data_IF_901219172865
#
_entry.id   IF_901219172865
#
_cell.length_a   1.000
_cell.length_b   1.000
_cell.length_c   1.000
_cell.angle_alpha   90.00
_cell.angle_beta   90.00
_cell.angle_gamma   90.00
#
_symmetry.space_group_name_H-M   'P 1'
#
loop_
_entity.id
_entity.type
_entity.pdbx_description
1 polymer ?
#
# COMPACT_ATOMS: atom_id res chain seq x y z
N UNK A 1 -28.96 6.50 14.28
CA UNK A 1 -27.42 6.94 13.96
C UNK A 1 -27.86 7.73 12.81
N UNK A 2 -27.12 8.94 12.67
CA UNK A 2 -26.61 9.90 12.29
C UNK A 2 -25.68 10.45 11.61
N UNK A 3 -24.91 10.60 10.10
CA UNK A 3 -23.75 10.61 10.22
C UNK A 3 -23.28 12.80 10.45
N UNK A 4 -22.31 11.99 11.22
CA UNK A 4 -21.36 13.74 11.52
C UNK A 4 -20.37 13.86 10.17
N UNK A 5 -19.51 13.33 9.88
CA UNK A 5 -18.33 13.55 8.73
C UNK A 5 -17.81 12.54 8.73
N UNK A 6 -17.15 12.43 7.05
CA UNK A 6 -16.23 11.56 6.36
C UNK A 6 -15.19 11.89 6.51
N UNK A 7 -13.85 11.45 6.49
CA UNK A 7 -13.20 10.87 6.81
C UNK A 7 -12.52 10.28 5.93
N UNK A 8 -11.18 10.40 5.20
CA UNK A 8 -10.74 9.49 4.63
C UNK A 8 -9.87 8.47 5.02
N UNK A 9 -9.11 7.42 4.91
CA UNK A 9 -8.84 6.26 5.17
C UNK A 9 -7.49 5.87 4.26
N UNK A 10 -6.05 5.26 5.06
CA UNK A 10 -5.38 4.75 4.47
C UNK A 10 -5.52 4.33 2.59
N UNK A 11 -6.35 3.57 2.93
CA UNK A 11 -6.66 3.07 1.82
C UNK A 11 -7.59 3.68 1.41
N UNK A 12 -7.36 4.23 -0.63
CA UNK A 12 -7.97 4.98 -0.99
C UNK A 12 -9.86 4.11 -1.58
N UNK A 13 -10.01 2.66 -1.03
CA UNK A 13 -10.68 2.16 -0.85
C UNK A 13 -11.67 2.14 -0.07
N UNK A 14 -11.43 2.72 0.73
CA UNK A 14 -11.79 2.79 2.47
C UNK A 14 -12.18 4.19 2.68
N UNK A 15 -13.73 4.40 3.43
CA UNK A 15 -14.06 6.02 3.79
C UNK A 15 -14.38 5.33 5.00
N UNK A 16 -13.73 6.87 6.08
CA UNK A 16 -14.54 6.51 7.51
C UNK A 16 -15.61 7.32 7.91
N UNK A 17 -17.02 6.88 8.20
CA UNK A 17 -17.73 7.70 8.56
C UNK A 17 -18.17 7.77 9.87
N UNK A 18 -17.79 9.33 10.33
CA UNK A 18 -17.93 9.23 11.98
C UNK A 18 -19.61 9.63 11.35
N UNK A 19 -20.04 9.09 13.23
CA UNK A 19 -21.80 9.03 13.31
C UNK A 19 -21.84 9.07 14.94
N UNK A 20 -22.83 9.42 15.17
CA UNK A 20 -23.89 10.18 16.70
C UNK A 20 -23.73 9.26 17.27
N UNK A 21 -23.42 8.11 17.36
CA UNK A 21 -23.91 7.01 18.26
C UNK A 21 -22.38 6.04 18.27
N UNK A 22 -21.86 5.85 19.69
CA UNK A 22 -20.84 5.27 20.31
C UNK A 22 -21.27 3.67 20.00
N UNK A 23 -20.61 2.65 19.78
CA UNK A 23 -20.10 1.15 20.44
C UNK A 23 -19.38 1.31 21.35
N UNK A 24 -19.83 0.38 22.19
CA UNK A 24 -19.60 -0.25 23.63
C UNK A 24 -18.02 -0.48 23.40
N UNK A 25 -16.63 -0.05 24.30
CA UNK A 25 -15.52 -0.66 23.82
C UNK A 25 -15.40 -2.11 23.75
N UNK A 26 -14.80 -2.05 22.76
CA UNK A 26 -14.41 -3.52 22.87
C UNK A 26 -14.96 -4.33 21.34
N UNK A 27 -16.24 -3.88 21.15
CA UNK A 27 -17.08 -4.61 20.46
C UNK A 27 -16.79 -3.71 19.27
N UNK A 28 -16.68 -4.78 18.15
CA UNK A 28 -16.76 -4.26 16.59
C UNK A 28 -17.54 -5.40 16.12
N UNK A 29 -18.13 -4.89 14.54
CA UNK A 29 -19.19 -5.27 13.86
C UNK A 29 -18.69 -5.40 12.39
N UNK A 30 -18.49 -6.91 11.72
CA UNK A 30 -18.40 -6.41 9.89
C UNK A 30 -19.46 -7.11 9.10
N UNK A 31 -19.66 -6.65 8.47
CA UNK A 31 -20.30 -7.50 7.51
C UNK A 31 -20.01 -7.36 6.51
N UNK A 32 -20.16 -8.49 5.24
CA UNK A 32 -19.36 -8.34 4.21
C UNK A 32 -20.99 -8.30 3.18
N UNK A 33 -21.00 -8.09 1.95
CA UNK A 33 -21.94 -8.01 1.28
C UNK A 33 -22.71 -9.81 1.25
N UNK A 34 -22.13 -10.59 1.22
CA UNK A 34 -22.59 -11.98 1.47
C UNK A 34 -23.16 -12.26 3.23
N UNK A 35 -23.22 -11.56 3.54
CA UNK A 35 -24.16 -11.45 5.16
C UNK A 35 -24.85 -10.23 5.57
N UNK A 36 -25.30 -9.80 4.09
CA UNK A 36 -26.50 -8.27 3.92
C UNK A 36 -27.47 -8.69 4.58
N UNK A 37 -28.24 -9.54 4.61
CA UNK A 37 -29.68 -10.38 5.18
C UNK A 37 -29.45 -10.36 6.57
N UNK A 38 -28.28 -10.57 7.36
CA UNK A 38 -28.42 -10.84 8.71
C UNK A 38 -27.54 -9.31 9.62
N UNK A 39 -27.29 -8.57 8.82
CA UNK A 39 -27.20 -7.35 8.95
C UNK A 39 -28.26 -6.53 9.50
N UNK A 40 -28.04 -5.68 10.43
CA UNK A 40 -29.21 -4.72 11.44
C UNK A 40 -29.21 -3.41 10.30
N UNK A 41 -30.05 -2.76 10.08
CA UNK A 41 -30.33 -1.27 9.75
C UNK A 41 -29.07 -0.44 10.55
N UNK A 42 -28.82 0.61 10.16
CA UNK A 42 -28.37 0.78 8.78
C UNK A 42 -27.06 0.28 7.66
N UNK A 43 -26.59 -0.63 8.22
CA UNK A 43 -25.59 -1.75 7.76
C UNK A 43 -26.31 -2.54 6.57
N UNK A 44 -27.18 -3.16 6.64
CA UNK A 44 -27.74 -3.33 5.75
C UNK A 44 -28.01 -2.93 4.12
N UNK A 45 -28.59 -1.62 4.58
CA UNK A 45 -29.00 -0.74 3.46
C UNK A 45 -27.37 -0.44 3.04
N UNK A 46 -26.65 0.21 3.50
CA UNK A 46 -25.13 0.71 3.11
C UNK A 46 -24.30 -1.09 2.29
N UNK A 47 -24.72 -1.89 2.42
CA UNK A 47 -24.64 -3.05 2.24
C UNK A 47 -25.02 -3.21 0.53
N UNK A 48 -26.52 -2.82 0.77
CA UNK A 48 -26.86 -2.75 -0.48
C UNK A 48 -26.79 -1.65 -1.53
N UNK A 49 -26.09 -0.72 -1.59
CA UNK A 49 -25.06 0.72 -2.19
C UNK A 49 -24.51 -0.47 -3.11
N UNK A 50 -24.83 0.02 -4.55
CA UNK A 50 -23.76 -0.41 -5.06
C UNK A 50 -22.66 0.11 -5.62
N UNK A 51 -21.72 -1.13 -5.64
CA UNK A 51 -19.83 -0.97 -5.17
C UNK A 51 -19.43 -0.97 -4.07
N UNK A 52 -20.63 -1.19 -2.78
CA UNK A 52 -20.12 -1.75 -1.41
C UNK A 52 -19.37 -2.66 -1.82
N UNK A 53 -18.31 -3.36 -0.34
CA UNK A 53 -17.65 -4.42 -0.48
C UNK A 53 -18.18 -4.49 1.22
N UNK A 54 -17.82 -3.85 2.19
CA UNK A 54 -17.87 -4.60 3.13
C UNK A 54 -18.38 -3.17 4.11
N UNK A 55 -19.01 -3.69 5.62
CA UNK A 55 -18.97 -2.37 6.05
C UNK A 55 -18.19 -3.00 7.73
N UNK A 56 -17.16 -1.91 7.68
CA UNK A 56 -16.54 -2.25 9.87
C UNK A 56 -17.64 -1.16 10.68
N UNK A 57 -17.82 -1.41 11.62
CA UNK A 57 -18.29 -0.50 12.76
C UNK A 57 -17.03 -0.88 14.63
N UNK A 58 -16.16 0.01 14.67
CA UNK A 58 -15.82 0.37 15.94
C UNK A 58 -16.42 1.71 16.53
N UNK A 59 -16.58 1.97 18.00
CA UNK A 59 -16.31 2.98 18.40
C UNK A 59 -17.75 3.89 18.09
N UNK A 60 -16.91 4.94 17.52
CA UNK A 60 -17.90 5.95 16.87
C UNK A 60 -17.99 6.12 15.37
N UNK A 61 -17.59 5.31 14.48
CA UNK A 61 -17.37 5.00 13.07
C UNK A 61 -17.42 4.16 12.55
N UNK A 62 -18.27 3.93 11.08
CA UNK A 62 -18.23 3.44 10.24
C UNK A 62 -17.01 3.64 8.86
N UNK A 63 -16.05 2.08 8.99
CA UNK A 63 -15.11 2.36 8.01
C UNK A 63 -16.49 1.27 6.44
N UNK A 64 -16.70 2.07 5.50
CA UNK A 64 -17.08 1.74 4.36
C UNK A 64 -16.10 1.26 3.76
N UNK A 65 -16.19 0.21 3.18
CA UNK A 65 -14.99 -0.35 2.22
C UNK A 65 -16.01 -0.52 1.00
N UNK A 66 -15.25 -0.10 -0.15
CA UNK A 66 -15.78 -0.30 -1.76
C UNK A 66 -15.05 -1.33 -2.15
N UNK A 67 -15.69 -1.70 -3.16
CA UNK A 67 -14.99 -2.78 -4.57
C UNK A 67 -14.16 -2.37 -5.12
N UNK A 68 -12.49 -2.02 -5.52
CA UNK A 68 -11.57 -0.92 -5.94
C UNK A 68 -12.53 -0.99 -7.47
N UNK A 69 -12.28 1.17 -7.48
CA UNK A 69 -12.97 1.59 -8.64
C UNK A 69 -14.56 1.51 -9.05
N UNK A 70 -15.35 0.80 -7.46
CA UNK A 70 -16.68 1.46 -7.98
C UNK A 70 -16.44 3.23 -7.33
N UNK A 71 -17.19 3.58 -7.76
CA UNK A 71 -17.59 4.91 -8.04
C UNK A 71 -17.98 5.61 -6.36
N UNK A 72 -17.16 6.54 -5.67
CA UNK A 72 -16.94 6.77 -4.61
C UNK A 72 -18.22 8.19 -3.99
N UNK A 73 -18.24 9.15 -5.51
CA UNK A 73 -19.70 9.52 -5.33
C UNK A 73 -20.50 9.28 -5.14
N UNK A 74 -21.14 8.36 -6.17
CA UNK A 74 -22.61 7.62 -5.74
C UNK A 74 -22.37 7.17 -4.71
N UNK A 75 -21.59 6.14 -4.14
CA UNK A 75 -21.42 5.46 -2.99
C UNK A 75 -21.50 6.19 -1.86
N UNK A 76 -21.15 7.36 -1.79
CA UNK A 76 -21.00 7.95 -0.47
C UNK A 76 -22.39 9.06 -0.67
N UNK A 77 -22.74 9.41 -1.89
CA UNK A 77 -24.16 10.12 -2.09
C UNK A 77 -25.23 9.55 -1.43
N UNK A 78 -25.61 8.17 -1.65
CA UNK A 78 -26.33 7.32 -1.30
C UNK A 78 -25.79 6.49 0.22
N UNK A 79 -25.03 6.59 0.69
CA UNK A 79 -24.68 6.42 2.11
C UNK A 79 -25.16 7.98 3.17
N UNK A 80 -24.35 8.95 2.46
CA UNK A 80 -25.40 10.16 3.33
C UNK A 80 -27.19 10.08 3.02
N UNK A 81 -27.70 10.06 2.00
CA UNK A 81 -28.95 9.61 1.91
C UNK A 81 -29.45 9.14 3.15
N UNK A 82 -29.20 7.86 3.20
CA UNK A 82 -29.46 6.48 4.32
C UNK A 82 -29.64 6.54 5.74
N UNK A 83 -27.96 7.38 6.10
CA UNK A 83 -27.44 7.68 7.42
C UNK A 83 -27.88 9.34 7.99
N UNK A 84 -28.55 10.07 6.52
CA UNK A 84 -29.21 11.48 7.26
C UNK A 84 -30.75 11.36 6.72
N UNK A 85 -31.38 10.23 6.47
CA UNK A 85 -33.08 10.44 6.59
C UNK A 85 -34.00 10.87 7.79
N UNK A 86 -33.66 11.34 8.83
CA UNK A 86 -33.93 11.43 9.89
C UNK A 86 -34.57 13.58 9.56
N UNK A 87 -34.59 13.78 8.59
CA UNK A 87 -34.84 14.91 8.16
C UNK A 87 -34.65 15.21 6.38
N UNK A 88 -35.77 15.33 5.79
CA UNK A 88 -35.86 15.77 4.32
C UNK A 88 -35.40 16.97 3.52
N UNK A 89 -34.50 16.25 2.75
CA UNK A 89 -34.08 17.17 1.36
C UNK A 89 -33.44 16.03 0.61
N UNK A 90 -34.33 15.74 -0.60
CA UNK A 90 -33.79 15.04 -1.64
C UNK A 90 -33.49 16.15 -2.34
N UNK A 91 -32.11 16.26 -3.03
CA UNK A 91 -31.26 17.02 -3.81
C UNK A 91 -30.43 15.78 -4.39
N UNK A 92 -30.60 15.08 -5.42
CA UNK A 92 -30.19 13.67 -6.39
C UNK A 92 -29.39 15.18 -7.41
N UNK A 93 -27.71 14.87 -7.47
CA UNK A 93 -26.64 15.40 -7.97
C UNK A 93 -26.16 14.17 -9.01
N UNK A 94 -26.37 13.28 -9.93
CA UNK A 94 -25.96 12.66 -10.58
C UNK A 94 -25.14 13.33 -11.52
N UNK A 95 -23.40 12.94 -10.99
CA UNK A 95 -22.36 13.09 -11.74
C UNK A 95 -21.90 11.71 -12.15
N UNK A 96 -22.17 12.02 -13.52
CA UNK A 96 -21.74 10.41 -14.69
C UNK A 96 -20.14 10.89 -14.62
N UNK A 97 -19.30 9.81 -13.58
CA UNK A 97 -18.16 9.97 -13.72
C UNK A 97 -17.50 8.57 -13.35
N UNK A 98 -16.83 7.72 -14.25
CA UNK A 98 -16.52 6.42 -14.53
C UNK A 98 -15.81 6.48 -13.86
N UNK A 99 -15.45 6.63 -12.20
CA UNK A 99 -14.36 6.58 -11.84
C UNK A 99 -13.05 4.92 -12.15
N UNK A 100 -12.30 5.15 -12.62
CA UNK A 100 -11.31 3.88 -12.97
C UNK A 100 -10.54 3.73 -11.43
N UNK A 101 -10.68 2.37 -11.24
CA UNK A 101 -10.38 2.04 -10.01
C UNK A 101 -8.52 2.70 -9.92
N UNK A 102 -7.86 2.86 -8.69
CA UNK A 102 -6.74 3.04 -8.56
C UNK A 102 -5.58 2.11 -8.29
N UNK A 103 -6.28 0.87 -9.22
CA UNK A 103 -5.41 -0.16 -10.01
C UNK A 103 -4.69 -0.76 -8.60
N UNK A 104 -4.99 -1.14 -7.42
CA UNK A 104 -4.87 -1.62 -6.53
C UNK A 104 -4.73 -3.53 -6.41
N UNK A 105 -3.71 -3.55 -6.61
CA UNK A 105 -3.41 -5.18 -6.15
C UNK A 105 -2.89 -5.82 -5.38
N UNK A 106 -3.19 -6.77 -4.36
CA UNK A 106 -2.53 -7.85 -3.80
C UNK A 106 -1.51 -8.70 -4.22
N UNK A 107 -0.29 -8.67 -4.10
CA UNK A 107 0.36 -9.95 -4.52
C UNK A 107 0.96 -10.73 -3.50
N UNK A 108 0.58 -12.16 -3.90
CA UNK A 108 0.79 -12.92 -3.04
C UNK A 108 1.93 -14.00 -3.98
N UNK A 109 2.51 -14.52 -3.21
CA UNK A 109 4.02 -15.70 -4.17
C UNK A 109 3.75 -16.86 -3.01
N UNK A 110 3.57 -18.11 -4.27
CA UNK A 110 3.53 -19.24 -3.71
C UNK A 110 4.80 -20.22 -3.51
N UNK A 111 5.08 -20.79 -2.58
CA UNK A 111 6.10 -20.94 -1.67
C UNK A 111 6.67 -22.44 -1.57
N UNK A 112 7.61 -22.93 -1.61
CA UNK A 112 7.61 -24.42 -1.01
C UNK A 112 9.03 -24.69 -0.69
N UNK A 113 9.11 -25.04 0.65
CA UNK A 113 10.08 -24.33 1.69
C UNK A 113 11.25 -23.10 0.94
N UNK A 114 11.24 -21.92 0.87
CA UNK A 114 11.12 -20.85 0.92
C UNK A 114 11.87 -20.70 -0.77
N UNK A 115 11.49 -21.53 -2.05
CA UNK A 115 11.47 -21.37 -2.82
C UNK A 115 10.21 -21.21 -4.12
N UNK A 116 10.54 -19.63 -4.49
CA UNK A 116 9.08 -19.17 -5.31
C UNK A 116 8.73 -20.37 -6.15
N UNK A 117 7.38 -20.56 -6.47
CA UNK A 117 6.95 -21.51 -7.64
C UNK A 117 5.94 -20.30 -8.33
N UNK A 118 4.71 -19.60 -7.87
CA UNK A 118 4.21 -18.73 -8.59
C UNK A 118 4.03 -17.20 -8.04
N UNK A 119 3.67 -16.31 -8.40
CA UNK A 119 2.75 -14.99 -8.46
C UNK A 119 1.61 -15.09 -8.69
N UNK A 120 1.35 -14.85 -7.57
CA UNK A 120 -1.33 -14.01 -7.58
C UNK A 120 -0.94 -12.68 -7.79
N UNK A 121 -1.51 -12.37 -8.61
CA UNK A 121 -1.56 -10.96 -8.04
C UNK A 121 -3.23 -10.78 -8.22
N UNK A 122 -3.69 -10.64 -7.08
CA UNK A 122 -5.43 -9.84 -7.11
C UNK A 122 -5.92 -8.62 -6.86
N UNK A 123 -6.58 -8.32 -8.42
CA UNK A 123 -7.07 -7.16 -8.22
C UNK A 123 -8.70 -6.92 -8.46
N UNK A 124 -9.52 -6.59 -7.65
CA UNK A 124 -11.16 -6.70 -8.14
C UNK A 124 -11.13 -8.11 -7.49
N UNK A 125 -12.00 -8.84 -8.73
CA UNK A 125 -12.15 -9.81 -9.26
C UNK A 125 -11.54 -10.48 -10.53
N UNK A 126 -10.34 -10.32 -10.74
CA UNK A 126 -9.43 -10.39 -11.19
C UNK A 126 -8.21 -11.01 -10.72
N UNK A 127 -7.82 -12.65 -11.24
CA UNK A 127 -6.64 -13.23 -10.35
C UNK A 127 -5.68 -13.48 -11.51
N UNK A 128 -4.56 -12.51 -11.71
CA UNK A 128 -3.49 -13.36 -12.76
C UNK A 128 -2.45 -13.95 -11.91
N UNK A 129 -1.99 -15.30 -12.54
CA UNK A 129 -1.10 -16.11 -12.27
C UNK A 129 0.21 -15.91 -13.51
N UNK A 130 1.37 -16.11 -12.46
CA UNK A 130 2.72 -15.61 -13.21
C UNK A 130 3.45 -16.81 -12.74
N UNK A 131 4.19 -18.10 -13.56
CA UNK A 131 4.78 -18.97 -13.59
C UNK A 131 6.64 -18.22 -13.15
N UNK A 132 7.03 -19.25 -12.27
CA UNK A 132 8.49 -18.53 -11.95
C UNK A 132 9.07 -19.57 -13.23
N UNK A 133 10.28 -18.71 -13.81
CA UNK A 133 11.00 -19.42 -15.03
C UNK A 133 11.89 -21.12 -14.23
N UNK A 134 11.76 -21.74 -15.44
CA UNK A 134 12.26 -22.94 -15.29
C UNK A 134 13.00 -23.75 -14.04
N UNK A 135 14.58 -22.67 -13.40
CA UNK A 135 15.36 -22.92 -12.57
C UNK A 135 14.66 -22.91 -11.51
N UNK A 136 13.27 -22.39 -11.25
CA UNK A 136 12.68 -22.59 -10.19
C UNK A 136 11.67 -23.71 -9.69
N UNK A 137 11.29 -24.04 -10.66
CA UNK A 137 10.61 -25.18 -10.83
C UNK A 137 11.61 -26.74 -10.92
N UNK A 138 12.56 -26.47 -11.50
CA UNK A 138 13.67 -27.61 -11.24
C UNK A 138 14.05 -27.94 -9.51
N UNK A 139 14.16 -26.44 -8.99
CA UNK A 139 14.54 -26.28 -7.92
C UNK A 139 13.69 -26.84 -6.82
N UNK A 140 12.27 -26.98 -6.84
CA UNK A 140 11.56 -26.81 -6.25
C UNK A 140 11.62 -28.85 -6.58
N UNK A 141 11.40 -29.24 -7.59
CA UNK A 141 11.52 -30.79 -8.17
C UNK A 141 12.81 -31.83 -7.35
N UNK A 142 13.91 -30.98 -7.12
CA UNK A 142 15.64 -31.23 -6.60
C UNK A 142 15.05 -31.21 -4.70
N UNK A 143 14.54 -30.09 -4.74
CA UNK A 143 14.23 -29.79 -3.24
C UNK A 143 13.04 -31.07 -2.58
N UNK A 144 12.24 -31.59 -3.20
CA UNK A 144 10.93 -31.95 -2.74
C UNK A 144 11.03 -33.70 -3.22
N UNK A 145 11.90 -34.22 -3.92
CA UNK A 145 11.29 -35.08 -4.65
C UNK A 145 9.86 -35.63 -5.38
N UNK A 146 9.53 -37.00 -4.79
CA UNK A 146 8.27 -37.31 -5.39
C UNK A 146 7.05 -37.10 -4.68
N UNK A 147 7.29 -36.25 -3.20
CA UNK A 147 5.73 -35.73 -2.42
C UNK A 147 5.82 -34.19 -2.90
N UNK A 148 5.44 -33.18 -3.87
CA UNK A 148 5.53 -32.24 -3.68
C UNK A 148 4.17 -30.85 -3.21
N UNK A 149 3.02 -32.15 -2.89
CA UNK A 149 1.63 -31.17 -2.98
C UNK A 149 1.52 -30.82 -1.35
N UNK A 150 1.99 -31.13 -0.16
CA UNK A 150 1.31 -30.91 1.11
C UNK A 150 2.16 -29.76 2.08
N UNK A 151 3.70 -28.99 1.20
CA UNK A 151 4.03 -28.23 2.31
C UNK A 151 3.68 -26.49 1.22
N UNK A 152 3.13 -26.39 0.47
CA UNK A 152 3.13 -25.44 -0.46
C UNK A 152 2.49 -23.77 0.35
N UNK A 153 3.26 -23.27 0.70
CA UNK A 153 2.55 -21.70 1.41
C UNK A 153 2.13 -20.33 0.41
N UNK A 154 1.40 -20.00 1.24
CA UNK A 154 1.08 -18.57 0.25
C UNK A 154 1.63 -17.82 1.16
N UNK A 155 2.07 -16.89 0.71
CA UNK A 155 2.89 -15.43 1.07
C UNK A 155 2.22 -14.07 0.58
N UNK A 156 2.22 -13.64 1.72
CA UNK A 156 1.93 -11.92 1.43
C UNK A 156 3.22 -11.50 1.06
N UNK A 157 3.24 -10.69 -0.38
CA UNK A 157 4.42 -10.10 -1.00
C UNK A 157 4.10 -8.55 -1.12
N UNK A 158 2.92 -7.79 -0.18
CA UNK A 158 2.28 -6.57 -0.34
C UNK A 158 1.76 -5.96 -1.21
N UNK A 159 1.17 -4.69 -1.16
CA UNK A 159 0.51 -4.12 -2.35
C UNK A 159 1.49 -3.89 -3.38
N UNK A 160 0.87 -3.73 -4.63
CA UNK A 160 1.09 -3.07 -5.94
C UNK A 160 0.16 -2.29 -6.71
N UNK A 161 0.03 -0.86 -7.37
CA UNK A 161 -0.62 -0.72 -8.65
C UNK A 161 0.09 -0.57 -9.86
N UNK A 162 -0.89 -0.86 -10.47
CA UNK A 162 -1.10 -0.47 -11.51
C UNK A 162 -1.72 -1.54 -12.73
N UNK A 163 -1.45 -2.43 -13.66
CA UNK A 163 -1.86 -3.62 -14.51
C UNK A 163 -1.73 -4.98 -13.64
N UNK A 164 -2.55 -5.97 -13.06
CA UNK A 164 -2.15 -6.97 -12.76
C UNK A 164 -1.22 -7.80 -13.28
N UNK A 165 -1.07 -8.03 -14.64
CA UNK A 165 -0.35 -8.47 -15.76
C UNK A 165 0.68 -8.01 -15.98
N UNK A 166 1.59 -6.94 -15.53
CA UNK A 166 2.83 -5.96 -15.61
C UNK A 166 2.85 -5.97 -14.13
N UNK A 167 2.48 -5.74 -13.12
CA UNK A 167 2.99 -6.10 -11.91
C UNK A 167 3.35 -7.57 -11.51
N UNK A 168 2.51 -8.68 -11.97
CA UNK A 168 2.90 -9.96 -12.27
C UNK A 168 4.31 -10.01 -12.60
N UNK A 169 4.54 -9.73 -13.67
CA UNK A 169 5.82 -9.53 -14.57
C UNK A 169 7.23 -8.76 -14.22
N UNK A 170 7.16 -7.57 -13.41
CA UNK A 170 7.88 -7.02 -12.47
C UNK A 170 8.47 -7.69 -11.33
N UNK A 171 7.27 -8.42 -10.56
CA UNK A 171 7.72 -9.41 -9.48
C UNK A 171 8.27 -10.87 -9.74
N UNK A 172 8.30 -11.48 -11.02
CA UNK A 172 8.45 -12.36 -11.57
C UNK A 172 10.10 -11.91 -11.53
N UNK A 173 10.21 -10.68 -12.58
CA UNK A 173 11.71 -10.73 -12.45
C UNK A 173 12.55 -9.67 -11.39
N UNK A 174 11.94 -9.34 -10.15
CA UNK A 174 12.63 -9.15 -9.37
C UNK A 174 12.79 -10.29 -7.86
N UNK A 175 11.90 -11.18 -8.39
CA UNK A 175 12.44 -12.59 -7.51
C UNK A 175 13.45 -13.68 -8.16
N UNK A 176 13.71 -13.07 -9.65
CA UNK A 176 14.46 -14.16 -10.75
C UNK A 176 16.03 -13.64 -10.14
N UNK A 177 16.05 -11.86 -9.98
CA UNK A 177 17.10 -11.34 -9.49
C UNK A 177 17.74 -11.63 -8.27
N UNK A 178 16.61 -11.79 -6.97
CA UNK A 178 17.22 -12.22 -5.77
C UNK A 178 17.47 -13.58 -5.33
N UNK A 179 16.73 -14.33 -6.32
CA UNK A 179 16.65 -15.60 -6.43
C UNK A 179 18.31 -16.42 -7.11
N UNK A 180 19.10 -15.99 -7.05
CA UNK A 180 20.92 -16.51 -7.66
C UNK A 180 20.59 -18.07 -7.51
N UNK A 181 21.72 -18.70 -8.51
CA UNK A 181 21.61 -20.22 -8.43
C UNK A 181 22.06 -20.49 -7.18
N UNK A 182 23.16 -19.33 -7.08
CA UNK A 182 23.49 -19.86 -5.11
C UNK A 182 22.33 -20.25 -4.55
N UNK A 183 21.57 -19.04 -4.09
CA UNK A 183 20.83 -18.94 -2.93
C UNK A 183 19.94 -20.40 -3.54
N UNK A 184 19.11 -20.46 -4.62
CA UNK A 184 18.24 -21.86 -5.26
C UNK A 184 19.32 -23.15 -4.65
N UNK A 185 20.95 -23.35 -4.94
CA UNK A 185 21.40 -24.61 -4.19
C UNK A 185 21.35 -24.41 -2.59
N UNK A 186 21.59 -23.90 -1.79
CA UNK A 186 21.29 -23.40 -0.43
C UNK A 186 20.21 -23.64 -0.17
N UNK A 187 18.80 -23.54 -0.75
CA UNK A 187 17.27 -23.58 -0.02
C UNK A 187 17.40 -25.36 -0.43
N UNK A 188 18.01 -25.62 -1.59
CA UNK A 188 17.57 -27.37 -2.15
C UNK A 188 18.22 -27.74 -0.89
N UNK A 189 19.91 -27.56 -0.75
CA UNK A 189 20.55 -28.47 0.19
C UNK A 189 19.78 -28.37 1.56
N UNK A 190 19.37 -27.38 1.96
CA UNK A 190 18.30 -27.36 3.45
C UNK A 190 17.39 -28.08 3.22
N UNK A 191 16.82 -28.04 2.58
CA UNK A 191 15.20 -28.70 1.96
C UNK A 191 15.69 -30.71 1.98
N UNK A 192 17.05 -30.70 1.65
CA UNK A 192 17.47 -32.00 1.72
C UNK A 192 17.67 -32.85 2.84
N UNK A 193 18.55 -31.90 3.66
CA UNK A 193 18.98 -32.49 5.33
C UNK A 193 17.87 -32.06 6.15
N UNK A 194 16.70 -31.21 6.05
CA UNK A 194 15.49 -31.74 6.59
C UNK A 194 14.41 -32.96 6.17
N UNK A 195 14.78 -33.96 5.14
CA UNK A 195 14.10 -34.61 4.99
C UNK A 195 12.76 -34.57 4.50
N UNK A 196 11.96 -35.62 4.06
CA UNK A 196 10.46 -35.72 3.79
C UNK A 196 9.45 -35.95 5.10
N UNK A 197 8.94 -34.98 5.64
CA UNK A 197 8.19 -35.15 6.94
C UNK A 197 6.62 -34.15 7.41
N UNK A 198 6.16 -34.42 8.39
CA UNK A 198 5.09 -33.64 8.44
C UNK A 198 5.39 -32.44 9.31
N UNK A 199 6.60 -32.42 10.28
CA UNK A 199 7.10 -31.06 10.98
C UNK A 199 7.21 -29.88 10.18
N UNK A 200 7.07 -29.43 11.30
CA UNK A 200 7.05 -27.93 10.22
C UNK A 200 8.44 -27.45 9.80
N UNK A 201 8.15 -26.55 8.86
CA UNK A 201 9.13 -26.47 7.30
C UNK A 201 10.55 -26.25 7.74
N UNK A 202 11.55 -26.01 7.33
CA UNK A 202 13.11 -25.71 8.72
C UNK A 202 12.69 -24.14 7.71
N UNK A 203 13.29 -23.46 8.28
CA UNK A 203 13.28 -21.75 8.10
C UNK A 203 14.72 -21.94 7.38
N UNK A 204 14.05 -21.15 5.87
CA UNK A 204 14.36 -21.48 4.74
C UNK A 204 15.97 -20.30 5.05
N UNK A 205 17.32 -21.11 4.78
CA UNK A 205 18.40 -19.71 4.41
C UNK A 205 18.42 -18.66 3.96
N UNK A 206 18.65 -18.05 4.50
CA UNK A 206 19.04 -16.25 3.49
C UNK A 206 20.46 -15.82 3.19
N UNK A 207 21.32 -15.66 2.36
CA UNK A 207 22.15 -15.52 1.66
C UNK A 207 22.13 -14.26 3.04
N UNK A 208 23.73 -14.33 3.54
CA UNK A 208 24.42 -13.52 4.38
C UNK A 208 23.76 -11.95 3.94
N UNK A 209 23.80 -10.92 4.91
CA UNK A 209 23.90 -9.19 4.66
C UNK A 209 24.84 -8.84 3.76
N UNK A 210 24.94 -8.24 2.60
CA UNK A 210 26.40 -7.43 2.42
C UNK A 210 26.58 -6.37 3.42
N UNK A 211 28.09 -5.88 3.41
CA UNK A 211 28.24 -5.01 3.83
C UNK A 211 28.23 -3.42 2.83
N UNK A 212 28.50 -2.54 3.30
CA UNK A 212 28.09 -1.48 1.95
C UNK A 212 29.24 -1.59 0.97
N UNK A 213 30.56 -1.95 1.14
CA UNK A 213 31.32 -2.02 0.24
C UNK A 213 31.12 -3.16 -0.33
N UNK A 214 30.70 -4.17 -0.27
CA UNK A 214 30.04 -5.61 -1.41
C UNK A 214 29.24 -5.13 -2.03
N UNK A 215 28.23 -4.06 -1.97
CA UNK A 215 26.96 -3.79 -2.59
C UNK A 215 27.71 -2.80 -3.21
N UNK A 216 28.49 -1.88 -2.88
CA UNK A 216 28.92 -0.66 -3.62
C UNK A 216 29.58 -1.33 -5.12
N UNK A 217 30.34 -2.42 -4.77
CA UNK A 217 31.05 -3.42 -5.76
C UNK A 217 30.21 -3.64 -6.85
N UNK A 218 28.94 -4.61 -6.15
CA UNK A 218 28.18 -5.38 -7.41
C UNK A 218 27.48 -4.14 -7.62
N UNK A 219 27.27 -3.08 -7.46
CA UNK A 219 26.42 -1.91 -8.11
C UNK A 219 27.25 -1.36 -9.55
N UNK A 220 28.49 -1.69 -9.44
CA UNK A 220 29.33 -1.51 -10.69
C UNK A 220 28.87 -2.37 -11.83
N UNK A 221 28.36 -3.61 -11.62
CA UNK A 221 27.55 -4.42 -12.91
C UNK A 221 26.79 -3.03 -13.73
N UNK A 222 27.06 -4.00 -15.15
CA UNK A 222 25.91 -3.28 -15.88
C UNK A 222 25.01 -4.33 -15.62
N UNK A 223 24.68 -5.36 -15.56
CA UNK A 223 23.62 -6.12 -14.69
C UNK A 223 22.58 -5.75 -13.62
N UNK A 224 21.40 -5.15 -13.94
CA UNK A 224 20.26 -4.81 -12.93
C UNK A 224 20.03 -6.38 -12.09
N UNK A 225 19.99 -6.75 -12.34
CA UNK A 225 19.69 -8.24 -11.58
C UNK A 225 20.90 -8.12 -10.54
N UNK A 226 22.10 -7.94 -11.07
CA UNK A 226 23.26 -8.42 -9.67
C UNK A 226 23.20 -6.91 -8.85
N UNK A 227 22.62 -6.12 -8.96
CA UNK A 227 22.51 -4.87 -8.71
C UNK A 227 21.59 -5.07 -7.63
N UNK A 228 20.27 -5.11 -8.20
CA UNK A 228 18.50 -5.39 -7.34
C UNK A 228 19.11 -6.38 -6.23
N UNK A 229 19.82 -7.58 -6.44
CA UNK A 229 20.08 -8.38 -5.61
C UNK A 229 20.92 -8.22 -4.58
N UNK A 230 22.30 -7.50 -4.76
CA UNK A 230 23.31 -6.25 -3.73
C UNK A 230 22.16 -5.38 -2.84
N UNK A 231 21.68 -4.87 -3.74
CA UNK A 231 20.37 -4.16 -2.64
C UNK A 231 19.73 -4.98 -1.77
N UNK A 232 18.73 -5.72 -2.25
CA UNK A 232 18.16 -6.64 -1.20
C UNK A 232 18.36 -7.55 -0.27
N UNK A 233 19.93 -7.64 -0.25
CA UNK A 233 21.22 -8.39 0.46
C UNK A 233 21.28 -7.14 1.50
N UNK A 234 21.50 -5.86 1.31
CA UNK A 234 21.96 -4.98 2.09
C UNK A 234 20.71 -4.72 3.06
N UNK A 235 21.83 -4.16 4.20
CA UNK A 235 20.59 -3.68 5.64
C UNK A 235 21.10 -2.07 5.66
N UNK A 236 19.81 -1.66 5.51
CA UNK A 236 19.73 0.04 5.47
C UNK A 236 20.37 0.34 6.50
N UNK A 237 21.17 1.00 6.56
CA UNK A 237 22.11 2.04 7.57
C UNK A 237 21.90 3.45 7.31
N UNK A 238 22.20 4.23 8.32
CA UNK A 238 22.52 5.99 7.96
C UNK A 238 23.63 5.89 6.76
N UNK A 239 24.42 5.30 7.12
CA UNK A 239 25.64 5.16 6.31
C UNK A 239 25.96 4.98 4.75
N UNK A 240 24.48 4.07 4.92
CA UNK A 240 24.46 3.58 3.40
C UNK A 240 23.68 4.67 2.34
N UNK A 241 23.51 5.59 2.71
CA UNK A 241 23.14 6.73 1.92
C UNK A 241 23.80 7.18 0.47
N UNK A 242 24.79 6.65 -0.05
CA UNK A 242 25.77 6.65 -0.69
C UNK A 242 25.57 5.66 -1.91
N UNK A 243 24.56 4.52 -0.80
CA UNK A 243 24.43 3.69 -1.86
C UNK A 243 23.23 3.68 -2.48
N UNK A 244 22.26 3.86 -1.58
CA UNK A 244 21.04 4.28 -1.86
C UNK A 244 20.45 5.36 -2.61
N UNK A 245 21.80 6.63 -2.75
CA UNK A 245 21.53 7.68 -3.59
C UNK A 245 21.77 7.16 -5.05
N UNK A 246 22.81 6.19 -5.35
CA UNK A 246 22.97 5.38 -6.63
C UNK A 246 21.85 4.34 -6.96
N UNK A 247 20.85 3.74 -5.87
CA UNK A 247 19.81 2.98 -6.46
C UNK A 247 18.87 4.05 -6.69
N UNK A 248 18.50 5.15 -5.90
CA UNK A 248 17.09 5.72 -6.54
C UNK A 248 17.52 6.29 -8.35
N UNK A 249 18.89 6.59 -8.74
CA UNK A 249 19.39 7.33 -9.81
C UNK A 249 19.92 6.09 -10.53
N UNK A 250 19.51 4.74 -10.57
CA UNK A 250 19.63 3.73 -11.47
C UNK A 250 18.72 3.77 -12.56
N UNK A 251 19.27 2.83 -13.88
CA UNK A 251 18.17 3.28 -15.01
C UNK A 251 16.59 2.21 -14.50
N UNK A 252 16.94 1.42 -13.69
CA UNK A 252 15.74 0.13 -13.46
C UNK A 252 15.01 0.57 -12.28
N UNK A 253 13.68 0.55 -12.73
CA UNK A 253 12.76 1.08 -11.76
C UNK A 253 11.92 0.40 -10.57
N UNK A 254 12.55 -0.61 -10.72
CA UNK A 254 12.39 -1.69 -9.44
C UNK A 254 13.80 -1.39 -8.54
N UNK A 255 14.64 -1.64 -9.07
CA UNK A 255 15.70 -0.57 -8.34
C UNK A 255 16.16 0.57 -7.25
N UNK A 256 15.38 1.72 -7.91
CA UNK A 256 14.88 3.09 -7.70
C UNK A 256 13.82 2.63 -6.90
N UNK A 257 13.02 1.81 -6.88
CA UNK A 257 11.53 2.20 -5.84
C UNK A 257 12.16 1.02 -4.58
N UNK A 258 12.98 0.08 -4.60
CA UNK A 258 13.45 -0.69 -3.04
C UNK A 258 14.43 0.40 -2.79
N UNK A 259 15.36 1.41 -3.21
CA UNK A 259 16.10 2.74 -2.83
C UNK A 259 15.21 3.38 -1.91
N UNK A 260 14.14 3.67 -2.60
CA UNK A 260 13.00 4.67 -2.06
C UNK A 260 12.78 4.12 -1.02
N UNK A 261 12.32 3.08 -0.77
CA UNK A 261 11.98 2.06 0.56
C UNK A 261 12.83 2.28 1.63
N UNK A 262 14.09 1.94 1.09
CA UNK A 262 15.14 2.23 1.97
C UNK A 262 16.02 3.86 3.00
N UNK A 263 15.45 4.02 2.10
CA UNK A 263 15.92 5.99 2.48
C UNK A 263 13.97 6.20 3.56
N UNK A 264 12.88 5.33 3.18
CA UNK A 264 12.13 5.41 3.74
C UNK A 264 12.43 4.43 5.25
N UNK A 265 12.96 3.62 5.58
CA UNK A 265 13.46 2.66 6.73
C UNK A 265 14.28 3.90 7.27
N UNK A 266 15.61 4.13 6.81
CA UNK A 266 15.97 5.19 7.89
C UNK A 266 15.11 6.25 9.17
N UNK A 267 14.17 6.96 8.20
CA UNK A 267 13.68 7.82 8.63
C UNK A 267 14.91 9.10 9.49
N UNK A 268 15.64 9.21 8.43
CA UNK A 268 16.72 10.36 9.17
C UNK A 268 16.64 11.51 7.82
N UNK A 269 16.89 12.98 8.49
CA UNK A 269 16.92 14.80 7.33
C UNK A 269 17.54 13.86 6.27
N UNK A 270 18.94 13.17 5.98
CA UNK A 270 19.24 13.48 4.98
C UNK A 270 19.38 12.59 3.90
N UNK A 271 18.28 11.55 4.55
CA UNK A 271 17.67 10.80 3.19
C UNK A 271 15.98 11.56 2.78
N UNK A 272 15.65 12.77 3.68
CA UNK A 272 14.54 13.47 2.81
C UNK A 272 15.16 14.20 1.70
N UNK A 273 15.94 15.15 1.42
CA UNK A 273 16.21 15.59 0.10
C UNK A 273 16.37 14.28 -1.25
N UNK A 274 16.51 13.20 -0.93
CA UNK A 274 16.50 11.87 -2.15
C UNK A 274 15.06 11.18 -2.04
N UNK A 275 14.28 11.33 -1.12
CA UNK A 275 13.28 11.34 -1.42
C UNK A 275 11.91 12.13 -2.20
N UNK A 276 12.70 13.18 -1.80
CA UNK A 276 11.96 14.70 -2.77
C UNK A 276 12.56 14.53 -4.32
N UNK A 277 14.07 14.10 -4.27
CA UNK A 277 14.46 13.67 -5.81
C UNK A 277 13.32 12.40 -6.20
N UNK A 278 13.14 11.30 -5.72
CA UNK A 278 12.41 10.44 -6.40
C UNK A 278 10.99 11.13 -6.47
N UNK A 279 10.39 11.86 -5.71
CA UNK A 279 8.61 12.49 -6.18
C UNK A 279 8.66 12.97 -7.59
N UNK A 280 10.17 13.41 -8.04
CA UNK A 280 9.93 14.22 -9.28
C UNK A 280 10.92 13.25 -10.68
N UNK A 281 10.98 11.94 -10.26
CA UNK A 281 11.39 10.50 -11.01
C UNK A 281 10.44 10.27 -11.85
N UNK A 282 10.73 9.72 -13.30
CA UNK A 282 10.12 9.45 -14.76
C UNK A 282 9.12 8.65 -14.63
N UNK A 283 9.09 7.80 -13.85
CA UNK A 283 8.73 6.15 -13.39
C UNK A 283 7.64 6.91 -12.34
N UNK A 284 5.92 6.90 -12.63
CA UNK A 284 5.46 7.16 -11.64
C UNK A 284 5.11 6.09 -10.49
N UNK A 285 5.46 4.69 -10.81
CA UNK A 285 5.94 3.71 -9.85
C UNK A 285 6.87 4.74 -8.81
N UNK A 286 8.24 4.69 -9.47
CA UNK A 286 8.98 5.47 -8.24
C UNK A 286 8.36 6.95 -7.22
N UNK A 287 7.65 8.03 -8.03
CA UNK A 287 7.13 8.96 -7.83
C UNK A 287 5.68 8.38 -6.86
N UNK A 288 4.91 7.14 -6.77
CA UNK A 288 3.89 7.03 -5.22
C UNK A 288 4.87 6.76 -4.45
N UNK A 289 5.98 5.83 -4.96
CA UNK A 289 6.36 4.73 -3.62
C UNK A 289 6.99 6.18 -2.60
N UNK A 290 8.00 7.06 -3.63
CA UNK A 290 8.16 8.33 -2.44
C UNK A 290 6.87 9.18 -1.73
N UNK A 291 6.01 9.07 -2.22
CA UNK A 291 4.74 9.59 -1.64
C UNK A 291 4.20 9.03 -0.51
N UNK A 292 4.02 7.45 -1.08
CA UNK A 292 3.85 6.27 0.34
C UNK A 292 5.24 6.93 1.16
N UNK A 293 6.24 6.65 0.88
CA UNK A 293 7.83 6.76 1.81
C UNK A 293 6.82 7.97 2.91
N UNK A 294 7.17 9.12 2.14
CA UNK A 294 7.26 10.40 3.07
C UNK A 294 5.72 10.55 3.23
N UNK A 295 4.59 10.17 3.25
CA UNK A 295 3.26 10.17 4.34
C UNK A 295 3.64 8.73 5.69
N UNK A 296 4.35 7.99 5.31
CA UNK A 296 4.71 7.03 6.60
C UNK A 296 5.41 7.35 7.33
N UNK A 297 6.35 8.59 7.07
CA UNK A 297 7.87 9.38 7.74
C UNK A 297 6.93 10.02 8.58
N UNK A 298 5.63 10.94 7.74
CA UNK A 298 5.20 12.09 8.21
C UNK A 298 5.92 13.33 8.96
N UNK A 299 7.10 13.64 7.94
CA UNK A 299 7.87 15.03 8.81
C UNK A 299 7.49 16.11 7.99
N UNK A 300 7.19 17.26 8.27
CA UNK A 300 6.69 18.45 7.77
C UNK A 300 7.66 19.09 6.94
N UNK A 301 8.91 18.81 6.55
CA UNK A 301 9.55 19.06 5.50
C UNK A 301 9.44 18.85 4.36
N UNK A 302 8.51 17.69 4.18
CA UNK A 302 7.99 17.63 3.03
C UNK A 302 6.48 18.31 2.43
N UNK A 303 6.01 19.65 3.23
CA UNK A 303 4.94 20.15 2.98
C UNK A 303 4.99 20.24 1.53
N UNK A 304 6.23 21.43 1.41
CA UNK A 304 6.91 21.68 -0.09
C UNK A 304 6.77 20.90 -0.94
N UNK A 305 7.54 19.97 -0.98
CA UNK A 305 7.40 18.53 -2.05
C UNK A 305 5.88 18.15 -1.99
N UNK A 306 5.49 17.98 -1.54
CA UNK A 306 4.03 17.35 -1.67
C UNK A 306 2.90 18.28 -1.90
N UNK A 307 2.79 19.87 -2.01
CA UNK A 307 2.29 20.90 -2.60
C UNK A 307 2.46 20.83 -3.85
N UNK A 308 3.93 20.60 -4.29
CA UNK A 308 3.56 20.36 -5.69
C UNK A 308 3.80 18.81 -6.23
N UNK A 309 3.83 17.76 -5.41
CA UNK A 309 3.07 16.35 -6.33
C UNK A 309 1.55 16.49 -6.48
N UNK A 310 0.95 17.44 -6.06
CA UNK A 310 -0.75 17.69 -6.07
C UNK A 310 -0.85 18.03 -7.62
N UNK A 311 0.47 18.51 -8.42
CA UNK A 311 0.11 19.00 -9.93
C UNK A 311 0.31 17.49 -11.03
N UNK A 312 0.45 16.29 -9.68
CA UNK A 312 1.26 15.18 -10.37
C UNK A 312 0.32 14.62 -12.22
N UNK A 313 0.75 14.35 -13.14
CA UNK A 313 -0.04 13.71 -14.37
C UNK A 313 -0.61 12.10 -13.48
N UNK A 314 -0.02 11.68 -12.64
CA UNK A 314 -0.69 10.52 -12.19
C UNK A 314 -1.37 10.56 -10.39
N UNK A 315 -2.81 9.98 -10.84
CA UNK A 315 -3.79 10.78 -9.87
C UNK A 315 -3.40 10.15 -8.31
N UNK A 316 -2.71 8.70 -8.06
CA UNK A 316 -2.18 8.14 -7.04
C UNK A 316 -1.13 9.06 -6.10
N UNK A 317 -0.10 9.78 -6.86
CA UNK A 317 0.89 10.53 -6.18
C UNK A 317 -0.17 11.94 -6.09
N UNK A 318 -1.29 12.59 -6.93
CA UNK A 318 -1.81 13.93 -6.22
C UNK A 318 -2.40 12.99 -4.81
N UNK A 319 -3.46 12.00 -5.08
CA UNK A 319 -4.08 11.80 -3.88
C UNK A 319 -2.96 11.07 -2.74
N UNK A 320 -1.97 10.75 -2.77
CA UNK A 320 -1.30 10.83 -1.41
C UNK A 320 -0.87 11.79 -1.04
N UNK A 321 -0.52 13.06 -2.17
CA UNK A 321 -0.17 14.17 -1.68
C UNK A 321 -1.66 14.86 -0.85
N UNK A 322 -2.12 15.14 -1.61
CA UNK A 322 -3.68 15.72 -0.69
C UNK A 322 -4.20 15.14 0.65
N UNK A 323 -3.58 13.12 0.84
CA UNK A 323 -3.37 12.75 1.89
C UNK A 323 -2.81 13.12 2.66
N UNK A 324 -1.45 13.37 2.21
CA UNK A 324 0.05 14.03 3.33
C UNK A 324 -0.90 14.92 4.25
N UNK A 325 -0.64 16.46 3.14
CA UNK A 325 -1.27 17.83 3.44
C UNK A 325 -2.85 17.72 4.45
N UNK A 326 -3.39 16.79 4.22
CA UNK A 326 -4.63 16.10 5.44
C UNK A 326 -3.97 15.79 6.41
N UNK A 327 -3.03 14.78 6.81
CA UNK A 327 -2.26 14.89 7.84
C UNK A 327 -1.61 15.45 8.72
N UNK A 328 -0.71 16.59 7.91
CA UNK A 328 0.10 17.10 7.95
C UNK A 328 -0.92 18.80 8.31
N UNK A 329 -1.85 19.04 8.23
CA UNK A 329 -3.04 20.09 8.63
C UNK A 329 -1.97 21.75 8.18
N UNK A 330 -0.95 21.94 7.46
CA UNK A 330 -0.36 23.16 8.04
C UNK A 330 -0.91 24.06 6.44
N UNK A 331 -1.21 25.07 6.78
CA UNK A 331 -1.67 26.50 6.23
C UNK A 331 -1.52 26.82 5.10
N UNK A 332 0.08 26.55 4.53
CA UNK A 332 0.62 26.88 3.68
C UNK A 332 0.03 26.01 2.24
N UNK A 333 -0.35 25.09 2.75
CA UNK A 333 -0.94 23.98 1.07
C UNK A 333 -2.43 24.65 0.89
N UNK A 334 -2.89 25.54 1.59
CA UNK A 334 -4.44 25.63 1.30
C UNK A 334 -4.19 26.49 -0.21
N UNK A 335 -3.65 27.14 -0.49
CA UNK A 335 -4.15 27.31 -2.01
C UNK A 335 -3.51 25.94 -2.98
N UNK A 336 -2.79 24.79 -2.86
CA UNK A 336 -2.77 24.12 -3.95
C UNK A 336 -3.77 23.22 -3.15
N UNK A 337 -4.42 23.42 -2.29
CA UNK A 337 -5.77 22.18 -1.99
C UNK A 337 -6.87 23.32 -2.40
N UNK A 338 -7.04 24.15 -2.77
CA UNK A 338 -8.23 24.47 -2.85
C UNK A 338 -7.94 24.42 -4.60
N UNK A 339 -7.22 24.63 -5.07
CA UNK A 339 -6.79 23.88 -6.76
C UNK A 339 -7.12 22.74 -6.73
N UNK A 340 -6.20 21.50 -5.99
CA UNK A 340 -6.96 19.59 -5.97
C UNK A 340 -8.37 19.94 -5.67
N UNK A 341 -9.25 20.78 -4.93
CA UNK A 341 -10.66 20.63 -4.77
C UNK A 341 -10.96 20.46 -6.09
N UNK A 342 -10.63 21.02 -7.28
CA UNK A 342 -11.16 20.88 -8.39
C UNK A 342 -10.61 20.22 -9.17
N UNK A 343 -10.23 19.29 -8.95
CA UNK A 343 -9.88 18.16 -9.66
C UNK A 343 -10.86 17.27 -9.95
N UNK A 344 -10.41 16.60 -11.93
CA UNK A 344 -11.46 15.61 -12.51
C UNK A 344 -11.26 14.53 -11.44
N UNK A 345 -10.58 13.90 -10.98
CA UNK A 345 -10.94 12.33 -10.31
C UNK A 345 -10.97 12.91 -8.79
N UNK A 346 -12.31 12.67 -8.67
CA UNK A 346 -13.27 13.04 -7.53
C UNK A 346 -12.88 12.50 -6.02
N UNK A 347 -11.90 10.95 -6.11
CA UNK A 347 -11.10 11.06 -4.56
C UNK A 347 -10.24 12.20 -4.40
N UNK A 348 -9.62 12.72 -5.15
CA UNK A 348 -8.54 13.67 -4.78
C UNK A 348 -9.50 15.06 -4.94
N UNK A 349 -10.42 15.23 -5.23
CA UNK A 349 -10.82 17.03 -4.92
C UNK A 349 -11.98 16.22 -3.69
N UNK A 350 -12.25 15.11 -3.00
CA UNK A 350 -12.85 14.92 -2.05
C UNK A 350 -11.61 14.86 -0.88
N UNK A 351 -10.62 14.46 -1.16
CA UNK A 351 -9.47 14.57 0.04
C UNK A 351 -9.09 15.93 0.30
N UNK A 352 -8.94 16.41 -0.71
CA UNK A 352 -8.67 18.47 -0.73
C UNK A 352 -9.36 18.95 0.01
N UNK A 353 -10.72 18.71 -0.59
CA UNK A 353 -11.92 19.36 0.68
C UNK A 353 -11.67 19.17 1.58
N UNK A 354 -11.73 17.73 2.37
CA UNK A 354 -11.74 17.53 3.77
C UNK A 354 -10.15 18.03 4.30
N UNK A 355 -9.05 18.13 3.46
CA UNK A 355 -7.75 18.87 4.09
C UNK A 355 -8.17 20.08 4.22
N UNK A 356 -8.92 21.04 3.68
CA UNK A 356 -9.24 22.44 3.55
C UNK A 356 -10.28 22.39 4.77
N UNK A 357 -10.85 21.59 4.56
CA UNK A 357 -11.99 22.08 5.90
C UNK A 357 -11.70 21.65 7.48
N UNK A 358 -10.94 20.65 7.34
CA UNK A 358 -9.93 20.53 8.70
C UNK A 358 -9.16 21.51 9.02
N UNK A 359 -7.90 22.02 8.24
CA UNK A 359 -6.90 22.99 8.18
C UNK A 359 -8.30 24.61 8.57
N UNK A 360 -8.83 24.33 7.74
CA UNK A 360 -9.97 26.17 8.23
C UNK A 360 -10.63 26.06 9.14
N UNK A 361 -11.04 24.68 10.06
CA UNK A 361 -11.52 24.84 11.67
C UNK A 361 -10.38 25.15 12.41
N UNK A 362 -9.15 24.98 12.23
CA UNK A 362 -8.35 24.56 13.20
C UNK A 362 -7.84 23.71 14.14
N UNK A 363 -7.87 22.52 13.68
CA UNK A 363 -8.42 21.02 13.79
C UNK A 363 -6.08 20.68 13.92
N UNK A 364 -5.93 20.44 15.33
CA UNK A 364 -4.81 20.11 15.26
C UNK A 364 -4.01 18.77 14.18
N UNK A 365 -3.05 18.79 13.99
CA UNK A 365 -2.53 17.80 12.86
C UNK A 365 -2.48 16.31 13.79
N UNK A 366 -3.28 15.34 12.37
CA UNK A 366 -3.52 14.27 13.14
C UNK A 366 -2.19 13.49 13.10
N UNK A 367 -1.20 14.15 12.68
CA UNK A 367 0.28 12.81 12.34
C UNK A 367 0.04 11.72 11.41
N UNK A 368 0.77 11.24 11.08
CA UNK A 368 0.72 9.80 10.39
C UNK A 368 0.07 9.11 11.24
N UNK A 369 -0.51 7.64 10.48
CA UNK A 369 -1.08 6.97 10.92
C UNK A 369 -0.45 6.49 12.15
N UNK A 370 0.74 5.88 11.88
CA UNK A 370 2.05 5.37 12.65
C UNK A 370 2.01 6.32 14.03
N UNK A 371 1.86 7.64 13.85
CA UNK A 371 2.15 8.73 15.23
C UNK A 371 0.82 7.94 15.94
N UNK A 372 -0.53 7.96 15.13
CA UNK A 372 -1.71 8.09 15.69
C UNK A 372 -1.59 6.76 16.57
N UNK A 373 -1.21 5.51 15.91
CA UNK A 373 -1.17 4.26 15.94
C UNK A 373 0.03 4.59 17.56
N UNK A 374 1.02 4.73 17.30
CA UNK A 374 1.76 4.74 18.38
C UNK A 374 1.81 5.96 19.79
N UNK A 375 0.26 6.95 19.38
CA UNK A 375 0.07 7.83 20.29
C UNK A 375 -1.04 6.69 21.39
N UNK A 376 -1.87 6.09 20.54
CA UNK A 376 -2.64 5.43 20.86
C UNK A 376 -2.21 4.62 22.30
N UNK A 377 -1.18 4.00 21.51
CA UNK A 377 -0.07 2.91 22.22
C UNK A 377 -0.28 3.16 24.06
N UNK A 378 0.74 4.31 23.68
CA UNK A 378 1.44 5.25 24.89
C UNK A 378 -0.23 5.75 25.50
N UNK A 379 -1.24 6.21 25.49
CA UNK A 379 -2.21 6.07 26.31
C UNK A 379 -2.88 4.71 26.67
N UNK A 380 -3.21 3.84 26.30
CA UNK A 380 -3.78 2.78 27.24
C UNK A 380 -2.85 2.00 28.11
N UNK A 381 -1.28 2.49 27.98
CA UNK A 381 -0.68 2.27 29.34
C UNK A 381 -0.27 3.07 30.16
N UNK A 382 -1.32 4.02 30.24
CA UNK A 382 -1.63 5.17 31.06
C UNK A 382 -2.96 5.05 31.73
#
# INVERSE_FOLDING_TARGET
>A
MKLLSIEPTPSPNSMKLNVDEMLPRGRRLTYKVSEADSAPEPFKGLLAIEGVRSVFRTADFIALDRKPGADWARILADARQLLQAGDGDASAAAGNGISTGFGEAQVLVQMFRGIPIQVRVRMDDKEVRSALPPKFTDAVSAAAGSTMIRERKLEEFGVRYGEPEEIAAEIVRELEATYTEERLNMLIEASLQAGPGEQEAPVAPRPAPLSLEEALEQFKSDDWQIRYAALERYISEPDGIPLLEKAIRDQNASIKRLGVIYLGDLKTPEAMPLLFEALKDSSSSVRRTAGDTLSDIGDPAAIGPMIEALKDKNKLVRWRAARFLYEAGDESAIEALEEAAKDSEFEIMLQAQIALERIQRGEEAAGSVWQQMTAARNQESK
#
